data_IF_520401720538
#
_entry.id   IF_520401720538
#
_cell.length_a   1.000
_cell.length_b   1.000
_cell.length_c   1.000
_cell.angle_alpha   90.00
_cell.angle_beta   90.00
_cell.angle_gamma   90.00
#
_symmetry.space_group_name_H-M   'P 1'
#
loop_
_entity.id
_entity.type
_entity.pdbx_description
1 polymer ?
#
# COMPACT_ATOMS: atom_id res chain seq x y z
N UNK A 1 2.37 -34.86 6.31
CA UNK A 1 3.69 -33.74 6.07
C UNK A 1 3.93 -32.51 7.01
N UNK A 2 4.95 -32.74 7.58
CA UNK A 2 5.42 -31.83 8.73
C UNK A 2 5.56 -30.40 8.45
N UNK A 3 4.95 -29.68 9.46
CA UNK A 3 4.63 -27.76 8.78
C UNK A 3 5.78 -27.38 8.75
N UNK A 4 6.51 -28.17 9.78
CA UNK A 4 7.83 -27.43 9.63
C UNK A 4 8.81 -27.15 7.83
N UNK A 5 8.53 -28.08 7.31
CA UNK A 5 9.01 -28.23 6.19
C UNK A 5 8.35 -27.37 5.02
N UNK A 6 7.17 -27.16 5.15
CA UNK A 6 6.18 -26.02 4.55
C UNK A 6 6.94 -24.86 4.66
N UNK A 7 6.98 -24.28 6.10
CA UNK A 7 7.38 -23.37 6.26
C UNK A 7 8.86 -22.72 5.85
N UNK A 8 9.68 -24.06 5.60
CA UNK A 8 11.25 -23.69 5.17
C UNK A 8 11.58 -23.83 3.51
N UNK A 9 10.34 -24.13 2.83
CA UNK A 9 10.27 -24.30 1.75
C UNK A 9 9.63 -22.94 1.40
N UNK A 10 8.51 -22.21 1.82
CA UNK A 10 7.94 -20.67 1.51
C UNK A 10 8.88 -19.87 2.00
N UNK A 11 9.87 -19.91 3.05
CA UNK A 11 10.79 -18.45 3.14
C UNK A 11 11.87 -18.90 2.27
N UNK A 12 12.25 -19.80 1.71
CA UNK A 12 13.46 -20.04 0.72
C UNK A 12 12.98 -19.26 -0.71
N UNK A 13 11.36 -19.86 -0.91
CA UNK A 13 10.62 -19.08 -2.19
C UNK A 13 10.45 -17.34 -2.35
N UNK A 14 10.16 -17.12 -0.88
CA UNK A 14 9.88 -15.89 -0.69
C UNK A 14 11.43 -15.12 -0.68
N UNK A 15 12.69 -15.61 -0.14
CA UNK A 15 13.96 -14.68 -0.28
C UNK A 15 14.37 -14.83 -1.68
N UNK A 16 14.31 -15.61 -2.20
CA UNK A 16 14.40 -15.72 -3.95
C UNK A 16 13.42 -14.83 -4.46
N UNK A 17 12.29 -14.78 -4.42
CA UNK A 17 11.65 -13.41 -5.37
C UNK A 17 11.96 -12.31 -5.07
N UNK A 18 12.74 -11.91 -3.14
CA UNK A 18 13.11 -10.81 -3.09
C UNK A 18 14.45 -10.60 -3.52
N UNK A 19 15.38 -11.53 -3.96
CA UNK A 19 16.24 -11.58 -4.84
C UNK A 19 16.32 -10.85 -6.21
N UNK A 20 15.04 -11.56 -6.89
CA UNK A 20 14.37 -11.47 -7.98
C UNK A 20 14.07 -9.86 -8.44
N UNK A 21 13.56 -8.83 -7.96
CA UNK A 21 13.52 -7.91 -8.00
C UNK A 21 14.46 -6.82 -7.93
N UNK A 22 15.99 -7.39 -7.29
CA UNK A 22 16.79 -6.13 -7.99
C UNK A 22 17.92 -6.45 -9.38
N UNK A 23 17.02 -7.47 -10.10
CA UNK A 23 17.31 -6.92 -11.31
C UNK A 23 18.48 -7.87 -12.19
N UNK A 24 18.32 -8.85 -12.25
CA UNK A 24 18.93 -10.08 -12.86
C UNK A 24 18.71 -11.21 -13.10
N UNK A 25 18.00 -11.63 -13.33
CA UNK A 25 17.29 -13.34 -14.19
C UNK A 25 16.68 -13.59 -15.59
N UNK A 26 17.40 -14.49 -15.94
CA UNK A 26 16.75 -14.77 -17.52
C UNK A 26 15.24 -15.25 -17.20
N UNK A 27 14.94 -15.07 -18.44
CA UNK A 27 13.35 -15.51 -17.89
C UNK A 27 12.89 -17.27 -17.85
N UNK A 28 13.52 -18.06 -17.89
CA UNK A 28 13.48 -19.48 -17.52
C UNK A 28 13.73 -19.91 -16.40
N UNK A 29 14.55 -19.02 -15.56
CA UNK A 29 14.31 -19.33 -14.28
C UNK A 29 13.12 -18.55 -13.34
N UNK A 30 13.01 -17.33 -14.00
CA UNK A 30 11.81 -16.97 -13.46
C UNK A 30 10.49 -17.78 -13.70
N UNK A 31 10.09 -18.33 -14.68
CA UNK A 31 9.18 -19.42 -14.41
C UNK A 31 9.58 -20.65 -13.69
N UNK A 32 10.90 -21.07 -13.78
CA UNK A 32 10.83 -22.78 -12.91
C UNK A 32 10.70 -22.08 -11.30
N UNK A 33 10.93 -20.84 -10.88
CA UNK A 33 11.08 -20.20 -9.30
C UNK A 33 9.29 -20.16 -9.36
N UNK A 34 8.61 -19.66 -10.31
CA UNK A 34 6.97 -19.11 -10.05
C UNK A 34 6.07 -19.84 -10.05
N UNK A 35 6.38 -21.29 -10.94
CA UNK A 35 5.55 -22.38 -10.77
C UNK A 35 5.07 -23.25 -9.58
N UNK A 36 6.37 -23.62 -8.82
CA UNK A 36 5.96 -23.96 -7.63
C UNK A 36 5.37 -23.20 -6.66
N UNK A 37 5.70 -21.58 -6.72
CA UNK A 37 4.90 -20.62 -5.44
C UNK A 37 3.19 -20.23 -6.31
N UNK A 38 3.42 -20.80 -7.42
CA UNK A 38 1.75 -20.61 -8.02
C UNK A 38 0.90 -21.83 -7.68
N UNK A 39 1.32 -23.05 -8.00
CA UNK A 39 0.95 -24.22 -6.83
C UNK A 39 0.58 -24.67 -5.66
N UNK A 40 1.50 -23.81 -4.94
CA UNK A 40 1.44 -23.56 -3.48
C UNK A 40 0.17 -22.27 -3.19
N UNK A 41 0.65 -21.50 -3.94
CA UNK A 41 -1.18 -20.53 -3.69
C UNK A 41 -2.09 -21.33 -3.90
N UNK A 42 -2.53 -22.11 -5.40
CA UNK A 42 -3.63 -22.57 -5.92
C UNK A 42 -3.90 -23.80 -4.46
N UNK A 43 -3.07 -24.48 -3.86
CA UNK A 43 -3.54 -25.76 -3.17
C UNK A 43 -3.82 -24.97 -1.99
N UNK A 44 -3.29 -24.25 -1.18
CA UNK A 44 -3.64 -23.16 0.22
C UNK A 44 -4.87 -22.67 -0.58
N UNK A 45 -4.94 -22.33 -1.40
CA UNK A 45 -6.42 -21.34 -2.02
C UNK A 45 -7.57 -22.51 -2.16
N UNK A 46 -7.42 -23.69 -2.96
CA UNK A 46 -7.99 -24.46 -2.87
C UNK A 46 -8.24 -25.40 -1.46
N UNK A 47 -7.62 -25.25 -0.24
CA UNK A 47 -8.31 -25.50 0.77
C UNK A 47 -9.18 -24.95 1.68
N UNK A 48 -8.92 -23.61 1.48
CA UNK A 48 -10.12 -22.52 2.06
C UNK A 48 -11.67 -23.04 1.37
N UNK A 49 -11.48 -23.01 -0.21
CA UNK A 49 -12.60 -23.28 -0.81
C UNK A 49 -12.91 -24.53 -0.46
N UNK A 50 -12.41 -25.66 -0.15
CA UNK A 50 -13.23 -26.90 0.13
C UNK A 50 -13.65 -26.63 1.82
N UNK A 51 -13.16 -25.76 2.15
CA UNK A 51 -13.42 -25.49 3.59
C UNK A 51 -14.28 -24.92 3.87
N UNK A 52 -14.57 -23.22 3.21
CA UNK A 52 -15.63 -22.54 3.30
C UNK A 52 -16.38 -22.08 2.46
N UNK A 53 -16.20 -23.03 1.09
CA UNK A 53 -17.15 -23.19 -0.07
C UNK A 53 -16.32 -21.77 -0.85
N UNK A 54 -17.64 -21.47 -2.10
CA UNK A 54 -16.65 -20.54 -3.22
C UNK A 54 -17.05 -19.24 -2.60
N UNK A 55 -15.97 -18.35 -2.49
CA UNK A 55 -15.60 -17.03 -2.52
C UNK A 55 -16.73 -16.20 -2.75
N UNK A 56 -17.13 -14.78 -2.01
CA UNK A 56 -18.34 -14.56 -2.38
C UNK A 56 -17.50 -13.10 -2.89
N UNK A 57 -16.28 -12.58 -2.80
CA UNK A 57 -15.52 -11.84 -2.54
C UNK A 57 -13.66 -11.99 -2.51
N UNK A 58 -12.93 -11.57 -2.84
CA UNK A 58 -11.55 -11.73 -3.49
C UNK A 58 -10.91 -10.28 -3.70
N UNK A 59 -10.58 -9.89 -2.60
CA UNK A 59 -9.22 -8.50 -2.89
C UNK A 59 -8.23 -8.82 -2.73
N UNK A 60 -7.44 -8.96 -3.67
CA UNK A 60 -5.94 -9.12 -3.94
C UNK A 60 -4.92 -7.86 -3.39
N UNK A 61 -4.08 -7.58 -2.61
CA UNK A 61 -3.34 -6.71 -2.45
C UNK A 61 -1.80 -7.27 -3.34
N UNK A 62 -1.69 -8.21 -3.22
CA UNK A 62 -0.42 -8.52 -4.03
C UNK A 62 -0.98 -9.67 -4.85
N UNK A 63 -0.52 -10.04 -5.98
CA UNK A 63 -0.93 -11.21 -6.86
C UNK A 63 -0.51 -12.63 -6.29
N UNK A 64 -1.50 -13.53 -6.83
CA UNK A 64 -1.24 -15.41 -5.83
C UNK A 64 -0.33 -15.30 -4.55
N UNK A 65 -0.70 -14.13 -3.79
CA UNK A 65 -0.45 -14.07 -2.24
C UNK A 65 -1.36 -14.47 -1.35
N UNK A 66 -1.65 -15.40 -0.71
CA UNK A 66 -2.55 -15.43 0.58
C UNK A 66 -2.82 -14.60 1.70
N UNK A 67 -1.49 -14.51 2.02
CA UNK A 67 -0.83 -13.41 2.80
C UNK A 67 -1.14 -12.01 2.88
N UNK A 68 -1.28 -11.72 1.46
CA UNK A 68 -1.41 -10.08 0.28
C UNK A 68 -3.13 -10.53 -0.10
N UNK A 69 -3.79 -11.42 0.24
CA UNK A 69 -5.48 -11.12 0.48
C UNK A 69 -6.52 -11.07 1.24
N UNK A 70 -7.44 -10.69 0.93
CA UNK A 70 -9.19 -10.80 1.78
C UNK A 70 -9.68 -11.42 0.84
N UNK A 71 -10.23 -12.43 1.12
CA UNK A 71 -11.53 -13.63 0.62
C UNK A 71 -12.40 -13.57 1.45
N UNK A 72 -13.36 -12.94 1.57
CA UNK A 72 -14.84 -13.09 2.07
C UNK A 72 -16.08 -14.16 1.76
N UNK A 73 -16.09 -15.32 2.57
CA UNK A 73 -17.04 -16.59 2.32
C UNK A 73 -18.65 -16.23 2.87
N UNK A 74 -19.46 -15.50 2.36
CA UNK A 74 -20.63 -14.95 2.92
C UNK A 74 -21.28 -16.80 3.40
N UNK A 75 -21.76 -17.63 2.63
CA UNK A 75 -22.48 -18.80 2.87
C UNK A 75 -21.84 -19.40 4.36
N UNK A 76 -20.71 -19.31 4.37
CA UNK A 76 -19.73 -19.61 5.92
C UNK A 76 -19.63 -18.73 6.82
N UNK A 77 -20.17 -17.96 6.64
CA UNK A 77 -19.59 -16.12 7.69
C UNK A 77 -17.99 -16.30 7.75
N UNK A 78 -17.30 -16.41 7.37
CA UNK A 78 -15.79 -16.64 7.24
C UNK A 78 -15.30 -15.60 6.62
N UNK A 79 -14.04 -14.82 7.01
CA UNK A 79 -12.93 -14.09 6.15
C UNK A 79 -11.79 -14.73 6.96
N UNK A 80 -10.79 -14.56 5.62
CA UNK A 80 -9.87 -14.48 5.26
C UNK A 80 -8.95 -13.50 4.51
N UNK A 81 -8.47 -13.16 6.42
CA UNK A 81 -7.44 -11.69 5.73
C UNK A 81 -6.02 -11.78 5.99
N UNK A 82 -5.63 -11.53 5.05
CA UNK A 82 -3.53 -10.95 5.09
C UNK A 82 -3.04 -12.38 5.87
N UNK A 83 -3.47 -13.61 5.71
CA UNK A 83 -2.78 -14.80 6.06
C UNK A 83 -3.91 -15.61 7.34
N UNK A 84 -4.87 -14.78 7.96
CA UNK A 84 -5.43 -15.32 8.81
C UNK A 84 -6.99 -15.75 8.97
N UNK A 85 -7.30 -16.02 9.81
CA UNK A 85 -8.88 -16.84 9.40
C UNK A 85 -9.73 -16.27 10.82
N UNK A 86 -10.69 -15.67 10.51
CA UNK A 86 -11.30 -15.15 11.09
C UNK A 86 -13.25 -14.74 10.97
N UNK A 87 -14.04 -15.72 12.08
CA UNK A 87 -15.57 -15.39 11.84
C UNK A 87 -15.77 -14.12 11.30
N UNK A 88 -16.56 -13.67 10.73
CA UNK A 88 -17.16 -12.07 10.02
C UNK A 88 -17.91 -11.71 11.59
N UNK A 89 -18.24 -12.20 12.29
CA UNK A 89 -18.93 -11.89 13.96
C UNK A 89 -17.89 -11.14 14.58
N UNK A 90 -16.27 -11.83 14.68
CA UNK A 90 -15.49 -11.17 15.25
C UNK A 90 -14.89 -9.90 15.02
N UNK A 91 -15.08 -9.58 13.94
CA UNK A 91 -15.03 -8.17 12.90
C UNK A 91 -15.57 -7.05 13.85
N UNK A 92 -15.22 -6.41 14.43
CA UNK A 92 -16.10 -5.17 15.36
C UNK A 92 -15.73 -3.77 14.16
N UNK A 93 -15.04 -3.69 14.09
CA UNK A 93 -14.72 -2.08 13.06
C UNK A 93 -14.12 -1.88 12.23
N UNK A 94 -13.98 -1.02 11.62
CA UNK A 94 -12.91 -1.00 10.49
C UNK A 94 -12.75 0.98 10.39
N UNK A 95 -11.17 1.30 10.29
CA UNK A 95 -10.95 2.59 9.83
C UNK A 95 -10.21 2.74 9.01
N UNK A 96 -10.09 3.86 8.00
CA UNK A 96 -9.69 4.35 7.60
C UNK A 96 -7.97 5.58 7.80
N UNK A 97 -6.86 5.14 7.91
CA UNK A 97 -5.69 5.87 8.24
C UNK A 97 -5.09 6.95 6.85
N UNK A 98 -4.71 7.81 6.82
CA UNK A 98 -4.01 8.53 5.80
C UNK A 98 -3.09 9.53 6.10
N UNK A 99 -1.75 8.79 6.33
CA UNK A 99 -0.92 9.39 6.88
C UNK A 99 -0.11 10.34 5.62
N UNK A 100 -0.39 11.10 5.10
CA UNK A 100 0.00 12.21 4.25
C UNK A 100 0.85 12.85 4.42
N UNK A 101 1.60 12.79 3.49
CA UNK A 101 3.04 13.72 3.51
C UNK A 101 2.78 14.82 2.27
N UNK A 102 3.40 16.36 3.04
CA UNK A 102 3.58 17.43 1.75
C UNK A 102 5.25 17.56 1.57
N UNK A 103 5.66 17.63 0.44
CA UNK A 103 6.77 17.40 -0.31
C UNK A 103 6.57 18.94 -0.74
N UNK A 104 7.37 19.51 -0.11
CA UNK A 104 7.76 21.22 -0.66
C UNK A 104 8.42 21.00 -2.00
N UNK A 105 7.81 22.23 -3.46
CA UNK A 105 7.81 22.37 -4.47
C UNK A 105 9.73 22.93 -4.48
N UNK A 106 10.34 22.36 -5.69
CA UNK A 106 12.02 22.77 -5.74
C UNK A 106 11.93 24.43 -5.88
N UNK A 107 12.91 25.24 -5.22
CA UNK A 107 12.97 26.24 -5.57
C UNK A 107 14.23 26.45 -6.29
N UNK A 108 14.20 27.89 -7.31
CA UNK A 108 15.13 27.70 -8.90
C UNK A 108 15.18 29.17 -8.48
N UNK A 109 16.54 29.64 -8.41
CA UNK A 109 16.82 30.97 -8.74
C UNK A 109 17.98 30.98 -9.93
N UNK A 110 17.14 31.61 -10.44
CA UNK A 110 18.04 32.56 -12.48
C UNK A 110 18.59 33.85 -12.35
N UNK A 111 19.75 33.84 -12.46
CA UNK A 111 20.42 35.23 -12.62
C UNK A 111 21.03 35.34 -13.66
N UNK A 112 20.37 36.82 -14.66
CA UNK A 112 20.82 37.10 -15.64
C UNK A 112 21.40 38.41 -15.62
N UNK A 113 23.05 38.24 -16.36
CA UNK A 113 23.73 39.38 -15.77
C UNK A 113 23.32 40.22 -17.57
N UNK A 114 23.82 42.09 -17.26
CA UNK A 114 23.44 42.78 -18.57
C UNK A 114 24.38 42.50 -19.41
N UNK A 115 25.80 41.22 -19.51
CA UNK A 115 26.20 40.90 -20.35
C UNK A 115 25.49 39.70 -21.40
N UNK A 116 24.46 39.12 -21.29
CA UNK A 116 23.68 37.99 -21.68
C UNK A 116 23.81 36.56 -21.05
N UNK A 117 25.03 36.55 -20.26
CA UNK A 117 25.40 35.16 -19.14
C UNK A 117 24.04 34.80 -18.26
N UNK A 118 23.47 33.73 -18.50
CA UNK A 118 22.46 33.44 -17.90
C UNK A 118 23.18 32.12 -16.65
N UNK A 119 23.27 32.61 -15.31
CA UNK A 119 24.20 31.59 -14.01
C UNK A 119 22.29 30.78 -13.50
N UNK A 120 21.97 30.06 -13.80
CA UNK A 120 21.01 29.11 -12.63
C UNK A 120 21.75 28.50 -11.81
N UNK A 121 20.89 28.99 -10.71
CA UNK A 121 21.55 28.25 -9.64
C UNK A 121 20.44 27.63 -8.53
N UNK A 122 20.00 26.82 -8.19
CA UNK A 122 19.37 25.48 -7.82
C UNK A 122 19.84 25.89 -5.89
N UNK A 123 18.67 26.59 -5.48
CA UNK A 123 19.00 26.86 -4.27
C UNK A 123 18.35 25.96 -2.93
N UNK A 124 19.06 25.06 -2.73
CA UNK A 124 18.48 24.13 -1.95
C UNK A 124 18.94 24.82 -0.04
N UNK A 125 17.77 25.07 0.61
CA UNK A 125 17.27 25.78 1.31
C UNK A 125 15.95 26.53 1.35
N UNK A 126 15.59 26.75 3.06
CA UNK A 126 14.43 27.56 3.29
C UNK A 126 14.19 28.96 2.87
N UNK A 127 13.99 29.21 1.53
CA UNK A 127 13.98 30.65 1.38
C UNK A 127 12.53 31.13 1.33
N UNK A 128 12.32 31.97 2.68
CA UNK A 128 10.80 32.11 2.30
C UNK A 128 10.05 33.32 1.36
N UNK A 129 9.74 32.61 0.23
CA UNK A 129 9.22 33.55 -0.78
C UNK A 129 8.21 33.35 -0.33
N UNK A 130 7.42 34.29 -0.59
CA UNK A 130 5.48 34.33 -0.92
C UNK A 130 4.73 32.89 -1.36
N UNK A 131 3.81 32.86 -0.91
CA UNK A 131 3.31 31.97 -1.13
C UNK A 131 3.04 31.52 -2.81
N UNK A 132 3.04 29.82 -2.82
CA UNK A 132 3.29 28.85 -4.23
C UNK A 132 2.96 29.87 -5.12
N UNK A 133 4.39 29.65 -6.24
CA UNK A 133 3.82 30.27 -7.52
C UNK A 133 4.49 31.98 -7.13
N UNK A 134 4.73 32.67 -6.08
CA UNK A 134 5.20 34.29 -5.95
C UNK A 134 7.32 34.14 -6.91
N UNK A 135 7.15 35.26 -7.65
CA UNK A 135 8.08 35.60 -8.73
C UNK A 135 8.97 36.90 -7.46
N UNK A 136 9.89 36.11 -6.83
CA UNK A 136 10.85 37.45 -6.61
C UNK A 136 11.82 37.83 -7.39
N UNK A 137 12.30 39.31 -7.74
CA UNK A 137 13.04 39.92 -8.60
C UNK A 137 13.62 40.51 -7.83
N UNK A 138 14.96 40.21 -7.86
CA UNK A 138 16.15 41.38 -7.19
C UNK A 138 16.45 41.95 -8.31
N UNK A 139 17.45 43.32 -7.97
CA UNK A 139 17.57 43.77 -9.34
C UNK A 139 18.91 44.82 -8.20
N UNK A 140 20.21 44.08 -8.75
CA UNK A 140 21.53 45.00 -7.84
C UNK A 140 22.51 44.68 -8.84
N UNK A 141 22.76 46.58 -9.10
CA UNK A 141 23.89 46.60 -10.26
C UNK A 141 24.36 45.67 -11.42
N UNK A 142 23.37 45.87 -12.60
CA UNK A 142 23.69 45.02 -13.74
C UNK A 142 22.86 43.43 -13.64
N UNK A 143 22.46 43.12 -12.39
CA UNK A 143 22.24 41.28 -12.45
C UNK A 143 20.41 41.81 -12.26
N UNK A 144 19.63 40.40 -12.68
CA UNK A 144 18.52 40.97 -12.87
C UNK A 144 18.57 39.02 -11.88
N UNK A 145 17.89 38.44 -10.73
CA UNK A 145 17.82 37.24 -10.09
C UNK A 145 16.81 37.28 -9.81
N UNK A 146 15.78 36.00 -11.09
CA UNK A 146 14.45 35.52 -10.44
C UNK A 146 14.65 34.23 -9.64
N UNK A 147 13.90 34.06 -8.77
CA UNK A 147 13.41 32.87 -7.88
C UNK A 147 11.95 32.60 -8.24
N UNK A 148 11.67 31.39 -8.39
CA UNK A 148 10.70 30.41 -8.75
C UNK A 148 10.38 29.74 -7.90
N UNK A 149 9.15 29.06 -7.02
CA UNK A 149 9.14 28.11 -6.04
C UNK A 149 7.95 27.27 -6.48
N UNK A 150 8.22 26.11 -7.22
CA UNK A 150 7.31 24.99 -7.29
C UNK A 150 6.13 24.37 -6.28
N UNK A 151 5.34 24.07 -6.76
CA UNK A 151 3.96 23.44 -6.08
C UNK A 151 3.89 22.29 -5.49
N UNK A 152 3.65 22.89 -3.79
CA UNK A 152 3.72 21.97 -2.60
C UNK A 152 2.94 20.35 -3.14
N UNK A 153 3.30 19.23 -3.23
CA UNK A 153 2.70 18.03 -3.51
C UNK A 153 2.64 17.12 -2.44
N UNK A 154 1.26 16.94 -2.32
CA UNK A 154 0.78 15.61 -1.03
C UNK A 154 0.63 13.97 -1.46
N UNK A 155 1.42 13.16 -0.84
CA UNK A 155 1.90 11.96 -1.10
C UNK A 155 0.99 11.48 -0.09
N UNK A 156 -0.25 10.84 -0.30
CA UNK A 156 -1.08 9.87 0.14
C UNK A 156 -0.79 9.35 0.83
N UNK A 157 -0.78 7.97 1.98
CA UNK A 157 -0.51 7.12 2.31
C UNK A 157 -1.25 5.81 3.42
N UNK A 158 -2.58 5.32 2.84
CA UNK A 158 -3.20 4.70 3.39
C UNK A 158 -3.31 3.32 4.12
N UNK A 159 -3.76 3.02 5.05
CA UNK A 159 -3.58 2.09 6.30
C UNK A 159 -5.21 2.24 6.52
N UNK A 160 -5.62 0.59 6.25
CA UNK A 160 -6.86 0.24 7.06
C UNK A 160 -6.77 -0.66 8.29
N UNK A 161 -6.96 0.21 9.33
CA UNK A 161 -7.07 -0.70 10.86
C UNK A 161 -8.54 -1.48 11.04
N UNK A 162 -8.59 -2.48 11.00
CA UNK A 162 -10.04 -3.64 11.26
C UNK A 162 -9.23 -3.93 12.68
N UNK A 163 -10.59 -3.42 13.66
CA UNK A 163 -10.87 -4.08 14.80
C UNK A 163 -11.42 -5.37 15.09
N UNK A 164 -10.71 -5.94 15.55
CA UNK A 164 -11.21 -7.70 16.22
C UNK A 164 -11.12 -7.92 17.09
N UNK A 165 -12.68 -8.42 17.59
CA UNK A 165 -12.67 -9.17 19.02
C UNK A 165 -11.94 -10.35 19.51
N UNK A 166 -10.94 -9.23 20.39
CA UNK A 166 -9.65 -10.08 20.51
C UNK A 166 -8.86 -9.68 21.57
N UNK A 167 -8.64 -10.47 22.44
CA UNK A 167 -8.09 -9.48 23.47
C UNK A 167 -6.34 -9.50 23.51
N UNK A 168 -6.25 -10.78 22.75
CA UNK A 168 -4.60 -10.92 22.23
C UNK A 168 -4.03 -9.89 21.38
N UNK A 169 -4.82 -9.84 19.97
CA UNK A 169 -4.86 -9.29 19.06
C UNK A 169 -6.24 -8.70 18.53
N UNK A 170 -6.42 -7.11 19.22
CA UNK A 170 -7.53 -6.47 18.86
C UNK A 170 -7.34 -5.86 17.48
N UNK A 171 -6.09 -5.60 17.24
CA UNK A 171 -5.79 -4.51 15.95
C UNK A 171 -5.07 -5.08 14.48
N UNK A 172 -5.54 -5.11 13.79
CA UNK A 172 -5.09 -5.46 12.25
C UNK A 172 -5.10 -4.67 11.43
N UNK A 173 -3.71 -4.06 10.98
CA UNK A 173 -3.35 -3.08 9.75
C UNK A 173 -2.85 -3.82 8.62
N UNK A 174 -3.79 -3.12 7.48
CA UNK A 174 -3.53 -3.34 6.41
C UNK A 174 -2.97 -2.40 5.47
N UNK A 175 -1.46 -1.88 5.29
CA UNK A 175 -1.09 -1.23 4.44
C UNK A 175 -1.25 -1.44 2.96
N UNK A 176 -1.75 -0.04 2.29
CA UNK A 176 -2.01 -0.21 0.73
C UNK A 176 -1.51 0.82 0.23
N UNK A 177 -0.72 1.65 1.00
CA UNK A 177 -0.10 2.77 0.33
C UNK A 177 -1.22 3.98 -0.34
N UNK A 178 -0.51 4.37 -1.56
CA UNK A 178 -1.38 5.39 -2.61
C UNK A 178 -2.69 5.11 -3.29
N UNK A 179 -3.36 3.88 -3.09
CA UNK A 179 -4.28 3.29 -3.89
C UNK A 179 -5.77 3.45 -2.97
N UNK A 180 -6.26 4.65 -3.32
CA UNK A 180 -7.39 5.12 -2.56
C UNK A 180 -8.63 3.90 -2.95
N UNK A 181 -8.81 4.04 -4.24
CA UNK A 181 -9.47 3.05 -4.82
C UNK A 181 -9.18 1.16 -3.89
N UNK A 182 -8.44 0.56 -4.11
CA UNK A 182 -8.03 -0.59 -2.53
C UNK A 182 -8.72 -0.03 -1.51
N UNK A 183 -8.44 0.73 -1.05
CA UNK A 183 -8.60 1.37 0.79
C UNK A 183 -10.08 1.42 0.83
N UNK A 184 -10.52 2.07 0.21
CA UNK A 184 -12.05 2.22 -0.10
C UNK A 184 -12.71 1.02 -0.68
N UNK A 185 -12.53 0.03 -1.48
CA UNK A 185 -13.05 -1.08 -1.36
C UNK A 185 -13.05 -2.11 0.02
N UNK A 186 -11.81 -2.28 0.47
CA UNK A 186 -11.50 -2.84 1.44
C UNK A 186 -12.50 -2.42 2.48
N UNK A 187 -12.17 -0.86 2.75
CA UNK A 187 -13.48 -0.33 4.36
C UNK A 187 -14.89 -0.53 3.31
N UNK A 188 -15.39 -0.59 2.33
CA UNK A 188 -16.33 -0.91 2.40
C UNK A 188 -17.10 -2.51 2.61
N UNK A 189 -16.07 -3.37 2.41
CA UNK A 189 -16.62 -5.03 2.54
C UNK A 189 -16.65 -4.95 3.68
N UNK A 190 -15.62 -4.41 4.76
CA UNK A 190 -15.41 -4.22 6.67
C UNK A 190 -17.10 -3.96 7.14
N UNK A 191 -17.42 -2.34 6.09
CA UNK A 191 -18.78 -2.15 7.09
C UNK A 191 -19.89 -3.15 6.58
N UNK A 192 -20.10 -3.66 5.38
CA UNK A 192 -20.76 -4.35 5.31
C UNK A 192 -20.87 -5.53 6.03
N UNK A 193 -20.09 -6.87 6.55
CA UNK A 193 -19.67 -6.93 7.63
C UNK A 193 -20.07 -6.64 9.09
N UNK A 194 -19.33 -5.43 9.42
CA UNK A 194 -19.93 -4.66 11.19
C UNK A 194 -21.66 -4.31 10.90
N UNK A 195 -21.93 -3.93 9.58
CA UNK A 195 -23.53 -3.72 9.36
C UNK A 195 -24.27 -4.92 10.06
N UNK A 196 -23.44 -6.01 9.17
CA UNK A 196 -24.43 -7.62 9.05
C UNK A 196 -24.44 -7.79 10.81
N UNK A 197 -23.48 -7.78 11.34
CA UNK A 197 -23.11 -8.32 13.08
C UNK A 197 -24.34 -7.47 13.87
N UNK A 198 -24.25 -6.39 13.56
CA UNK A 198 -25.37 -5.09 14.50
C UNK A 198 -26.46 -5.36 14.25
N UNK A 199 -27.19 -6.28 13.00
CA UNK A 199 -28.45 -6.12 12.67
C UNK A 199 -28.82 -7.98 12.91
N UNK A 200 -27.70 -8.97 13.54
CA UNK A 200 -27.94 -10.32 13.89
C UNK A 200 -28.31 -9.96 15.54
N UNK A 201 -30.01 -10.50 16.14
CA UNK A 201 -29.80 -10.50 17.51
C UNK A 201 -28.89 -11.13 18.16
N UNK A 202 -27.91 -11.38 19.20
CA UNK A 202 -27.41 -12.29 20.21
C UNK A 202 -28.33 -13.14 20.36
N UNK A 203 -28.75 -14.15 20.04
CA UNK A 203 -29.46 -15.06 20.84
C UNK A 203 -29.29 -15.58 22.12
#
# INVERSE_FOLDING_TARGET
MNGKAMQESREKGLQQIKAIKNGTYKETEYKMVSRPYISVYSASRKVLIDKYGEPTKTISLKASDLEQEIIAFEASKRIWICGKDFSMNDIIGCSLEDNQKVIKGEVTSTTQTKNGNMVKRAVVGNILLGGAGAVIGGSTAGKTTITTQGDDTVQHDYTIVINVDSLSNPILRIHVGRDEVLANEIVGLMNVIVNRNKKTPVE
#
